data_IF_345599809249
#
_entry.id   IF_345599809249
#
_cell.length_a   1.000
_cell.length_b   1.000
_cell.length_c   1.000
_cell.angle_alpha   90.00
_cell.angle_beta   90.00
_cell.angle_gamma   90.00
#
_symmetry.space_group_name_H-M   'P 1'
#
loop_
_entity.id
_entity.type
_entity.pdbx_description
1 polymer ?
#
# COMPACT_ATOMS: atom_id res chain seq x y z
N UNK A 1 7.15 -5.09 -11.73
CA UNK A 1 7.93 -6.32 -11.79
C UNK A 1 8.52 -6.17 -10.60
N UNK A 2 8.04 -7.35 -9.49
CA UNK A 2 9.00 -7.11 -8.28
C UNK A 2 10.92 -7.67 -8.81
N UNK A 3 11.72 -7.02 -8.15
CA UNK A 3 12.74 -7.55 -8.34
C UNK A 3 13.19 -8.42 -7.34
N UNK A 4 14.33 -8.78 -7.66
CA UNK A 4 14.83 -10.27 -7.11
C UNK A 4 15.31 -9.75 -5.26
N UNK A 5 14.81 -8.46 -4.95
CA UNK A 5 15.17 -7.86 -3.74
C UNK A 5 14.37 -7.52 -2.87
N UNK A 6 13.01 -7.87 -3.26
CA UNK A 6 11.65 -7.77 -2.92
C UNK A 6 11.15 -8.71 -2.72
N UNK A 7 11.36 -10.08 -2.65
CA UNK A 7 11.44 -10.75 -2.19
C UNK A 7 9.48 -11.28 -2.68
N UNK A 8 8.78 -10.65 -3.49
CA UNK A 8 7.49 -11.30 -4.09
C UNK A 8 7.55 -12.46 -4.66
N UNK A 9 7.84 -12.96 -5.16
CA UNK A 9 8.29 -14.00 -6.33
C UNK A 9 8.12 -15.19 -5.15
N UNK A 10 9.26 -14.77 -4.28
CA UNK A 10 9.75 -16.21 -2.92
C UNK A 10 8.49 -16.30 -1.89
N UNK A 11 7.84 -15.41 -1.74
CA UNK A 11 6.92 -14.94 -0.47
C UNK A 11 5.37 -15.72 -1.70
N UNK A 12 5.22 -15.65 -2.66
CA UNK A 12 4.34 -16.41 -3.21
C UNK A 12 4.37 -17.52 -3.37
N UNK A 13 5.25 -18.06 -3.42
CA UNK A 13 5.29 -18.99 -3.71
C UNK A 13 5.48 -19.94 -2.46
N UNK A 14 6.05 -19.55 -1.53
CA UNK A 14 5.94 -20.34 -0.13
C UNK A 14 4.95 -20.04 0.44
N UNK A 15 3.59 -18.97 0.04
CA UNK A 15 2.55 -19.24 0.75
C UNK A 15 1.49 -20.09 -0.36
N UNK A 16 2.18 -20.30 -1.56
CA UNK A 16 1.50 -21.50 -2.42
C UNK A 16 1.60 -22.82 -2.05
N UNK A 17 2.75 -23.08 -1.22
CA UNK A 17 3.10 -24.07 -0.79
C UNK A 17 2.66 -24.46 0.31
N UNK A 18 2.13 -23.34 1.57
CA UNK A 18 1.55 -23.61 2.71
C UNK A 18 0.02 -24.14 2.43
N UNK A 19 -0.57 -23.38 1.30
CA UNK A 19 -2.04 -23.66 1.08
C UNK A 19 -2.00 -25.36 0.42
N UNK A 20 -0.80 -25.52 -0.19
CA UNK A 20 -0.95 -27.15 -1.25
C UNK A 20 -0.52 -28.15 -0.04
N UNK A 21 -0.07 -27.65 0.92
CA UNK A 21 0.82 -28.82 1.97
C UNK A 21 -0.38 -29.42 2.58
N UNK A 22 -1.44 -28.58 3.30
CA UNK A 22 -2.74 -29.24 3.60
C UNK A 22 -3.19 -29.94 2.92
N UNK A 23 -3.39 -29.82 1.58
CA UNK A 23 -4.06 -31.00 0.42
C UNK A 23 -3.39 -32.02 -0.07
N UNK A 24 -1.99 -32.47 0.28
CA UNK A 24 -1.70 -33.49 0.16
C UNK A 24 -0.50 -34.25 0.80
N UNK A 25 -1.14 -35.25 1.82
CA UNK A 25 0.11 -36.00 3.13
C UNK A 25 0.74 -36.93 1.82
N UNK A 26 1.59 -37.16 2.25
CA UNK A 26 2.30 -37.07 3.57
C UNK A 26 3.29 -35.62 3.52
N UNK A 27 3.25 -34.72 4.35
CA UNK A 27 4.02 -33.84 4.86
C UNK A 27 5.74 -33.46 4.73
N UNK A 28 6.24 -32.69 3.57
CA UNK A 28 7.83 -32.94 3.79
C UNK A 28 8.14 -31.77 4.59
N UNK A 29 8.76 -32.14 5.79
CA UNK A 29 8.92 -31.37 7.01
C UNK A 29 10.13 -29.96 6.30
N UNK A 30 10.99 -30.92 6.40
CA UNK A 30 12.48 -30.38 5.53
C UNK A 30 12.12 -29.09 4.72
N UNK A 31 11.19 -29.49 3.63
CA UNK A 31 10.37 -28.33 2.73
C UNK A 31 9.23 -27.57 3.26
N UNK A 32 9.21 -28.13 4.49
CA UNK A 32 8.01 -26.96 4.95
C UNK A 32 8.65 -26.02 5.77
N UNK A 33 9.74 -25.67 6.69
CA UNK A 33 10.87 -25.20 7.25
C UNK A 33 11.23 -24.81 6.28
N UNK A 34 11.82 -24.88 5.34
CA UNK A 34 12.82 -24.01 4.20
C UNK A 34 11.66 -22.74 3.34
N UNK A 35 10.25 -23.14 3.45
CA UNK A 35 9.57 -22.12 2.95
C UNK A 35 8.98 -21.16 3.43
N UNK A 36 8.48 -21.74 5.35
CA UNK A 36 8.58 -21.07 6.68
C UNK A 36 9.52 -19.87 6.46
N UNK A 37 10.71 -19.94 6.32
CA UNK A 37 11.79 -19.75 6.39
C UNK A 37 12.32 -18.37 5.56
N UNK A 38 11.61 -18.98 4.67
CA UNK A 38 11.58 -17.74 3.16
C UNK A 38 10.34 -16.60 3.83
N UNK A 39 9.53 -16.83 4.18
CA UNK A 39 8.20 -16.38 4.98
C UNK A 39 8.80 -15.12 5.92
N UNK A 40 10.02 -15.81 6.56
CA UNK A 40 10.16 -15.01 7.82
C UNK A 40 11.21 -14.21 7.42
N UNK A 41 11.81 -14.49 6.36
CA UNK A 41 12.87 -13.52 5.32
C UNK A 41 13.10 -12.60 4.72
N UNK A 42 11.91 -13.02 4.32
CA UNK A 42 11.22 -11.23 3.32
C UNK A 42 10.46 -10.54 4.26
N UNK A 43 9.21 -11.35 5.10
CA UNK A 43 8.11 -10.57 5.59
C UNK A 43 7.37 -9.87 4.86
N UNK A 44 7.11 -10.44 3.76
CA UNK A 44 6.95 -9.21 2.66
C UNK A 44 4.97 -9.01 3.07
N UNK A 45 4.32 -9.97 3.34
CA UNK A 45 2.73 -9.41 3.96
C UNK A 45 2.72 -8.36 4.95
N UNK A 46 3.82 -8.77 6.26
CA UNK A 46 4.11 -7.67 7.48
C UNK A 46 4.98 -6.52 7.01
N UNK A 47 5.57 -5.96 6.04
CA UNK A 47 5.69 -5.00 5.18
C UNK A 47 4.55 -4.34 4.52
N UNK A 48 3.98 -4.88 4.03
CA UNK A 48 2.60 -4.42 3.25
C UNK A 48 1.96 -3.76 4.42
N UNK A 49 1.45 -4.73 5.33
CA UNK A 49 0.30 -4.23 6.21
C UNK A 49 0.91 -2.98 7.03
N UNK A 50 2.06 -3.13 7.21
CA UNK A 50 2.82 -2.07 7.89
C UNK A 50 2.47 -0.68 7.51
N UNK A 51 2.74 -0.76 6.14
CA UNK A 51 2.92 0.21 4.86
C UNK A 51 1.77 1.13 4.79
N UNK A 52 1.02 -0.15 4.14
CA UNK A 52 -0.90 0.45 4.31
C UNK A 52 -1.12 1.04 5.65
N UNK A 53 -0.81 0.77 6.21
CA UNK A 53 -1.54 1.55 8.11
C UNK A 53 -0.25 2.82 8.18
N UNK A 54 1.10 3.01 7.37
CA UNK A 54 1.37 4.23 7.65
C UNK A 54 0.98 5.17 6.96
N UNK A 55 1.15 4.93 5.62
CA UNK A 55 0.61 5.93 4.32
C UNK A 55 -0.67 6.19 5.06
N UNK A 56 -1.79 5.16 5.44
CA UNK A 56 -3.13 5.88 5.48
C UNK A 56 -3.19 6.77 6.99
N UNK A 57 -2.67 6.60 7.69
CA UNK A 57 -2.31 7.53 8.89
C UNK A 57 -1.52 9.15 8.64
N UNK A 58 -0.83 9.13 7.93
CA UNK A 58 0.28 10.18 7.14
C UNK A 58 -0.35 10.81 6.45
N UNK A 59 -1.12 10.25 5.32
CA UNK A 59 -1.87 10.88 4.27
C UNK A 59 -3.41 11.34 4.82
N UNK A 60 -3.56 10.63 5.82
CA UNK A 60 -4.80 11.11 6.31
C UNK A 60 -4.80 12.73 7.43
N UNK A 61 -3.99 12.72 7.78
CA UNK A 61 -3.80 13.91 8.76
C UNK A 61 -3.23 15.23 7.40
N UNK A 62 -2.52 14.91 6.47
CA UNK A 62 -2.40 15.58 5.57
C UNK A 62 -3.44 15.65 4.76
N UNK A 63 -4.79 14.97 4.04
CA UNK A 63 -5.63 14.86 3.87
C UNK A 63 -6.87 16.50 4.85
N UNK A 64 -6.53 15.80 5.92
CA UNK A 64 -7.32 16.92 7.11
C UNK A 64 -6.80 18.43 6.50
N UNK A 65 -5.38 18.35 6.92
CA UNK A 65 -4.92 19.88 6.78
C UNK A 65 -5.23 20.54 5.12
N UNK A 66 -5.04 19.72 4.17
CA UNK A 66 -5.54 20.09 3.02
C UNK A 66 -6.96 20.27 2.41
N UNK A 67 -7.90 19.58 3.26
CA UNK A 67 -9.27 19.92 3.54
C UNK A 67 -9.29 21.47 3.74
N UNK A 68 -8.92 21.46 4.73
CA UNK A 68 -8.96 23.01 5.59
C UNK A 68 -8.71 24.36 5.00
N UNK A 69 -7.42 23.98 4.29
CA UNK A 69 -6.42 25.14 3.31
C UNK A 69 -7.43 24.89 2.22
N UNK A 70 -8.14 23.84 1.33
CA UNK A 70 -9.21 24.21 0.58
C UNK A 70 -9.79 24.75 0.64
N UNK A 71 -10.89 25.18 1.68
CA UNK A 71 -11.98 25.65 2.00
C UNK A 71 -11.65 27.14 2.32
N UNK A 72 -11.88 27.69 0.89
CA UNK A 72 -11.81 29.19 0.75
C UNK A 72 -10.37 29.40 -0.22
N UNK A 73 -9.80 28.41 -0.48
CA UNK A 73 -8.56 28.83 -0.83
C UNK A 73 -8.54 29.09 -2.57
N UNK A 74 -7.98 30.81 -2.63
CA UNK A 74 -8.28 31.47 -3.67
C UNK A 74 -6.43 31.51 -4.00
N UNK A 75 -6.11 31.34 -5.62
CA UNK A 75 -4.70 31.96 -5.79
C UNK A 75 -4.88 33.73 -5.84
N UNK A 76 -4.74 34.41 -5.09
CA UNK A 76 -5.16 35.79 -5.63
C UNK A 76 -4.29 36.71 -5.54
N UNK A 77 -3.17 36.22 -5.27
CA UNK A 77 -1.71 37.37 -4.89
C UNK A 77 -0.53 36.20 -5.41
N UNK A 78 0.66 36.93 -6.04
CA UNK A 78 1.83 36.54 -6.99
C UNK A 78 2.63 35.36 -5.48
N UNK A 79 2.87 36.20 -4.20
CA UNK A 79 3.63 35.15 -3.04
C UNK A 79 2.94 33.98 -2.89
N UNK A 80 1.74 33.91 -3.00
CA UNK A 80 0.45 32.57 -2.65
C UNK A 80 1.03 31.95 -4.06
N UNK A 81 0.79 32.37 -5.22
CA UNK A 81 1.11 31.44 -6.54
C UNK A 81 2.51 30.75 -6.43
N UNK A 82 3.61 31.69 -5.83
CA UNK A 82 4.95 31.23 -6.18
C UNK A 82 5.14 30.46 -4.84
N UNK A 83 4.37 30.44 -3.39
CA UNK A 83 4.52 29.60 -2.62
C UNK A 83 3.63 27.60 -3.13
N UNK A 84 2.73 28.22 -4.35
CA UNK A 84 2.22 26.60 -4.72
C UNK A 84 3.30 26.33 -5.33
N UNK A 85 3.81 27.13 -6.66
CA UNK A 85 4.83 26.31 -7.25
C UNK A 85 6.12 25.19 -6.05
N UNK A 86 6.29 26.19 -5.22
CA UNK A 86 7.07 25.14 -4.25
C UNK A 86 6.37 24.04 -3.96
N UNK A 87 5.26 24.49 -3.12
CA UNK A 87 4.77 22.75 -3.30
C UNK A 87 4.82 21.91 -4.27
N UNK A 88 4.11 22.15 -5.36
CA UNK A 88 4.01 21.67 -6.64
C UNK A 88 5.49 20.80 -6.32
N UNK A 89 6.55 21.70 -6.34
CA UNK A 89 7.97 20.94 -6.56
C UNK A 89 8.13 19.83 -5.36
N UNK A 90 7.75 19.86 -4.48
CA UNK A 90 8.15 19.16 -3.29
C UNK A 90 7.07 17.37 -3.82
N UNK A 91 5.81 18.22 -4.26
CA UNK A 91 4.88 16.85 -4.34
C UNK A 91 5.47 15.97 -4.99
N UNK A 92 6.07 16.81 -6.62
CA UNK A 92 6.78 15.97 -7.77
C UNK A 92 7.61 15.03 -6.71
N UNK A 93 8.69 15.64 -6.27
CA UNK A 93 10.16 15.19 -5.48
C UNK A 93 9.55 13.54 -4.86
N UNK A 94 8.95 14.04 -3.56
CA UNK A 94 8.49 12.97 -2.32
C UNK A 94 6.97 12.53 -2.98
N UNK A 95 6.27 12.78 -3.52
CA UNK A 95 5.40 12.41 -3.85
C UNK A 95 4.54 10.65 -4.87
N UNK A 96 5.32 12.18 -6.17
CA UNK A 96 5.14 11.21 -7.32
C UNK A 96 6.34 10.52 -7.57
N UNK A 97 7.52 11.00 -7.50
CA UNK A 97 8.65 10.08 -7.66
C UNK A 97 9.10 9.17 -6.45
N UNK A 98 8.48 9.28 -5.37
CA UNK A 98 8.39 8.15 -4.21
C UNK A 98 7.78 7.31 -4.02
N UNK A 99 6.33 8.39 -3.38
CA UNK A 99 5.18 7.48 -2.94
C UNK A 99 4.56 6.96 -3.85
N UNK A 100 4.35 7.30 -5.09
CA UNK A 100 3.29 6.63 -6.29
C UNK A 100 3.76 5.47 -6.40
N UNK A 101 5.24 5.33 -6.94
CA UNK A 101 6.06 3.96 -7.27
C UNK A 101 5.51 3.13 -6.18
N UNK A 102 5.90 3.43 -4.42
CA UNK A 102 5.54 2.46 -3.54
C UNK A 102 4.13 2.31 -3.82
N UNK A 103 2.86 2.85 -3.93
CA UNK A 103 2.09 2.66 -3.89
C UNK A 103 1.48 1.73 -4.76
N UNK A 104 1.83 1.39 -6.04
CA UNK A 104 1.91 1.06 -7.24
C UNK A 104 2.40 -0.60 -6.77
N UNK A 105 3.47 -0.71 -6.42
CA UNK A 105 4.05 -1.60 -5.76
C UNK A 105 3.22 -2.48 -4.63
N UNK A 106 2.93 -1.99 -3.48
CA UNK A 106 1.47 -2.39 -2.67
C UNK A 106 0.49 -2.58 -3.30
N UNK A 107 -0.17 -2.02 -4.32
CA UNK A 107 -1.45 -2.39 -5.06
C UNK A 107 -1.04 -3.74 -5.69
N UNK A 108 -0.26 -3.48 -6.25
CA UNK A 108 0.08 -4.57 -6.98
C UNK A 108 0.36 -6.09 -6.40
N UNK A 109 1.23 -6.17 -5.27
CA UNK A 109 1.38 -7.19 -4.51
C UNK A 109 -0.05 -7.78 -4.03
N UNK A 110 -0.31 -6.72 -2.87
CA UNK A 110 -2.08 -7.18 -2.97
C UNK A 110 -3.05 -7.82 -3.65
N UNK A 111 -2.76 -7.49 -4.60
CA UNK A 111 -3.93 -7.73 -5.86
C UNK A 111 -3.66 -9.38 -6.05
N UNK A 112 -2.28 -9.51 -6.16
CA UNK A 112 -1.53 -10.91 -6.27
C UNK A 112 -1.84 -12.09 -5.31
N UNK A 113 -1.53 -11.25 -4.42
CA UNK A 113 -2.03 -12.23 -2.96
C UNK A 113 -2.99 -12.11 -2.60
N UNK A 114 -3.87 -11.48 -2.49
CA UNK A 114 -5.37 -11.68 -1.97
C UNK A 114 -6.14 -12.93 -2.38
N UNK A 115 -6.11 -13.33 -3.65
CA UNK A 115 -6.64 -14.49 -4.20
C UNK A 115 -6.07 -16.15 -3.22
N UNK A 116 -4.79 -16.14 -2.80
CA UNK A 116 -4.25 -16.96 -2.00
C UNK A 116 -4.32 -16.58 -1.03
N UNK A 117 -4.34 -15.94 -0.27
CA UNK A 117 -4.84 -15.81 1.35
C UNK A 117 -6.17 -15.30 1.39
N UNK A 118 -7.20 -15.62 0.62
CA UNK A 118 -8.45 -15.70 0.56
C UNK A 118 -8.75 -17.14 0.72
N UNK A 119 -8.13 -17.87 -0.33
CA UNK A 119 -8.15 -19.43 0.01
C UNK A 119 -7.53 -20.11 1.09
N UNK A 120 -6.67 -19.30 1.62
CA UNK A 120 -5.63 -19.85 2.47
C UNK A 120 -6.96 -19.40 3.67
N UNK A 121 -7.46 -18.67 4.12
CA UNK A 121 -8.31 -17.81 5.09
C UNK A 121 -9.43 -18.58 5.20
N UNK A 122 -10.03 -19.34 4.05
CA UNK A 122 -11.21 -20.11 3.27
C UNK A 122 -11.00 -21.77 4.19
N UNK A 123 -9.63 -21.87 4.72
CA UNK A 123 -9.54 -23.18 5.16
C UNK A 123 -10.26 -23.52 6.17
N UNK A 124 -10.55 -24.62 6.80
CA UNK A 124 -11.42 -24.80 8.36
C UNK A 124 -9.92 -25.26 9.30
N UNK A 125 -8.82 -25.60 8.87
CA UNK A 125 -7.72 -25.30 9.95
C UNK A 125 -6.70 -24.30 10.63
N UNK A 126 -7.56 -22.88 9.65
CA UNK A 126 -6.72 -21.62 10.24
C UNK A 126 -7.47 -21.06 11.06
N UNK A 127 -7.07 -21.14 12.30
CA UNK A 127 -7.38 -20.56 13.49
C UNK A 127 -7.89 -19.11 13.72
N UNK A 128 -9.38 -19.12 14.11
CA UNK A 128 -9.81 -18.13 14.33
C UNK A 128 -9.53 -16.77 14.12
N UNK A 129 -8.75 -16.08 15.12
CA UNK A 129 -7.65 -15.05 15.33
C UNK A 129 -6.95 -14.66 14.05
N UNK A 130 -6.46 -15.69 13.57
CA UNK A 130 -5.37 -15.40 12.49
C UNK A 130 -6.45 -15.16 11.46
N UNK A 131 -7.38 -15.78 11.26
CA UNK A 131 -8.84 -15.25 10.08
C UNK A 131 -9.29 -13.73 10.09
N UNK A 132 -9.34 -13.26 11.71
CA UNK A 132 -10.01 -12.31 11.86
C UNK A 132 -8.46 -11.22 11.53
N UNK A 133 -7.22 -11.52 12.36
CA UNK A 133 -6.31 -10.42 11.65
C UNK A 133 -6.32 -10.15 10.23
N UNK A 134 -6.04 -11.41 9.20
CA UNK A 134 -6.03 -11.28 8.32
C UNK A 134 -7.20 -10.33 7.95
N UNK A 135 -8.47 -10.50 8.01
CA UNK A 135 -9.53 -9.85 7.82
C UNK A 135 -9.27 -8.32 8.20
N UNK A 136 -8.84 -7.58 9.24
CA UNK A 136 -8.25 -6.35 9.74
C UNK A 136 -7.57 -5.62 8.60
N UNK A 137 -6.55 -6.66 7.87
CA UNK A 137 -5.35 -6.01 7.06
C UNK A 137 -6.15 -6.15 5.66
N UNK A 138 -7.31 -6.90 5.01
CA UNK A 138 -7.94 -6.25 4.40
C UNK A 138 -8.59 -5.15 4.26
N UNK A 139 -9.59 -4.46 5.48
CA UNK A 139 -9.41 -3.57 5.59
C UNK A 139 -8.98 -2.44 5.60
N UNK A 140 -7.73 -2.54 6.26
CA UNK A 140 -6.44 -1.35 6.38
C UNK A 140 -5.94 -1.23 4.96
N UNK A 141 -6.24 -2.16 3.89
CA UNK A 141 -6.01 -2.27 2.41
C UNK A 141 -7.03 -1.35 1.92
N UNK A 142 -8.21 -1.65 2.21
CA UNK A 142 -9.45 -0.44 1.55
C UNK A 142 -9.20 0.72 1.68
N UNK A 143 -8.74 1.07 3.46
CA UNK A 143 -8.69 2.48 4.09
C UNK A 143 -7.69 3.34 3.33
N UNK A 144 -6.13 2.59 3.07
CA UNK A 144 -5.28 2.99 2.75
C UNK A 144 -5.77 3.47 1.13
N UNK A 145 -6.69 2.56 -0.03
CA UNK A 145 -6.79 3.18 -1.06
C UNK A 145 -7.50 4.17 -1.19
N UNK A 146 -9.05 4.47 -0.24
CA UNK A 146 -9.45 5.84 0.22
C UNK A 146 -8.40 6.86 0.49
N UNK A 147 -7.75 6.89 1.37
CA UNK A 147 -7.13 7.68 1.74
C UNK A 147 -5.87 8.28 0.56
N UNK A 148 -5.32 7.50 -0.02
CA UNK A 148 -4.23 7.73 -1.21
C UNK A 148 -5.06 8.77 -2.10
N UNK A 149 -6.76 8.17 -2.58
CA UNK A 149 -7.08 8.58 -3.78
C UNK A 149 -7.95 10.23 -3.13
N UNK A 150 -7.83 10.34 -1.81
CA UNK A 150 -8.02 11.45 -1.62
C UNK A 150 -6.94 12.45 -1.47
N UNK A 151 -5.65 12.11 -1.18
CA UNK A 151 -4.76 12.84 -0.96
C UNK A 151 -4.69 13.46 -2.35
N UNK A 152 -4.69 12.57 -3.39
CA UNK A 152 -4.40 13.18 -5.12
C UNK A 152 -5.34 14.30 -5.51
N UNK A 153 -6.60 13.91 -4.93
CA UNK A 153 -7.55 14.82 -5.32
C UNK A 153 -7.74 16.09 -4.59
N UNK A 154 -7.10 15.90 -2.99
CA UNK A 154 -7.11 17.62 -2.55
C UNK A 154 -6.04 17.90 -2.84
N UNK A 155 -4.88 17.47 -3.36
CA UNK A 155 -3.55 18.21 -3.75
C UNK A 155 -3.63 18.60 -5.61
N UNK A 156 -4.14 18.12 -6.36
CA UNK A 156 -4.99 18.70 -7.25
C UNK A 156 -6.11 19.95 -7.27
N UNK A 157 -6.71 20.25 -6.44
CA UNK A 157 -7.72 21.10 -6.15
C UNK A 157 -6.66 22.23 -5.71
N UNK A 158 -5.91 22.23 -4.54
CA UNK A 158 -4.97 22.97 -4.64
C UNK A 158 -4.46 23.40 -5.47
N UNK A 159 -3.56 22.81 -6.56
CA UNK A 159 -2.80 22.87 -7.65
C UNK A 159 -3.60 23.92 -8.83
N UNK A 160 -5.08 23.16 -8.63
CA UNK A 160 -5.69 23.66 -10.14
C UNK A 160 -6.65 25.48 -9.72
N UNK A 161 -6.58 25.36 -8.65
CA UNK A 161 -6.88 27.26 -7.84
C UNK A 161 -5.94 27.98 -8.49
N UNK A 162 -4.79 27.51 -8.40
CA UNK A 162 -3.54 28.50 -8.97
C UNK A 162 -2.86 28.18 -10.55
N UNK A 163 -4.06 27.36 -11.61
CA UNK A 163 -3.84 27.07 -12.97
C UNK A 163 -3.08 26.41 -13.28
N UNK A 164 -2.18 24.87 -12.25
CA UNK A 164 -1.46 24.32 -12.12
C UNK A 164 -1.82 22.24 -12.11
N UNK A 165 -1.20 21.53 -12.63
CA UNK A 165 -1.49 20.81 -12.98
C UNK A 165 -0.32 19.70 -12.24
N UNK A 166 -0.82 18.89 -11.73
CA UNK A 166 0.54 17.82 -10.70
C UNK A 166 1.42 17.24 -12.27
N UNK A 167 2.26 17.44 -12.96
CA UNK A 167 3.26 17.02 -14.03
C UNK A 167 4.25 16.28 -13.34
N UNK A 168 3.43 14.79 -14.13
CA UNK A 168 5.14 13.99 -13.86
C UNK A 168 5.70 14.25 -15.41
N UNK A 169 6.90 14.55 -15.19
CA UNK A 169 7.81 14.71 -16.25
C UNK A 169 8.07 13.14 -16.96
#
# INVERSE_FOLDING_TARGET
EGDASDGFVETRVALQYLYQAHLIPPLNITQLEAQLDVLESFRLPARLYRSTQLITLKLGQLNQLLTDYNAGFTCGNPVIKEQIKILNNVMKQFFIQTLQPIASHINHYQRELTPLLDDIMASPEIHPSMRAYLNTQAQSFVAYQAVFTEHVTQLQQVLASCGLRPTAN
#
